data_IF_053053694921
#
_entry.id   IF_053053694921
#
_cell.length_a   1.000
_cell.length_b   1.000
_cell.length_c   1.000
_cell.angle_alpha   90.00
_cell.angle_beta   90.00
_cell.angle_gamma   90.00
#
_symmetry.space_group_name_H-M   'P 1'
#
loop_
_entity.id
_entity.type
_entity.pdbx_description
1 polymer ?
#
# COMPACT_ATOMS: atom_id res chain seq x y z
N UNK A 1 9.01 11.07 12.37
CA UNK A 1 7.51 10.71 11.91
C UNK A 1 7.97 9.84 11.12
N UNK A 2 7.16 8.68 10.84
CA UNK A 2 7.20 7.48 10.19
C UNK A 2 6.30 7.59 9.15
N UNK A 3 6.34 6.56 7.77
CA UNK A 3 5.34 6.60 6.87
C UNK A 3 4.69 5.58 6.88
N UNK A 4 3.34 5.45 7.48
CA UNK A 4 2.61 3.63 7.17
C UNK A 4 3.12 3.19 6.17
N UNK A 5 3.34 2.13 6.88
CA UNK A 5 4.12 0.56 6.18
C UNK A 5 2.36 0.19 4.74
N UNK A 6 3.11 -0.66 4.10
CA UNK A 6 1.70 -0.99 2.94
C UNK A 6 1.24 -2.08 3.46
N UNK A 7 0.11 -2.67 3.27
CA UNK A 7 -0.63 -3.50 3.73
C UNK A 7 -1.31 -3.97 2.00
N UNK A 8 -1.20 -5.06 1.86
CA UNK A 8 -2.22 -5.54 0.55
C UNK A 8 -3.71 -5.14 0.75
N UNK A 9 -4.38 -4.81 2.24
CA UNK A 9 -5.32 -4.28 2.41
C UNK A 9 -5.90 -2.96 1.83
N UNK A 10 -4.85 -1.93 1.58
CA UNK A 10 -4.48 -0.94 1.10
C UNK A 10 -5.24 -0.54 -0.30
N UNK A 11 -4.80 -1.33 -1.05
CA UNK A 11 -4.27 -0.97 -2.83
C UNK A 11 -6.34 -1.34 -2.50
N UNK A 12 -6.84 -2.29 -2.02
CA UNK A 12 -8.08 -2.68 -2.58
C UNK A 12 -9.09 -1.64 -2.48
N UNK A 13 -9.11 -0.68 -0.67
CA UNK A 13 -9.77 -0.06 0.10
C UNK A 13 -9.54 1.77 -0.41
N UNK A 14 -8.13 1.88 -1.43
CA UNK A 14 -7.80 3.29 -1.79
C UNK A 14 -6.96 3.35 -3.09
N UNK A 15 -7.24 3.08 -4.27
CA UNK A 15 -7.48 2.96 -5.78
C UNK A 15 -6.55 3.93 -6.01
N UNK A 16 -6.43 5.40 -5.53
CA UNK A 16 -5.79 6.74 -5.61
C UNK A 16 -4.66 6.86 -4.26
N UNK A 17 -3.85 6.62 -4.80
CA UNK A 17 -2.60 7.26 -3.69
C UNK A 17 -1.76 8.22 -4.46
N UNK A 18 -1.29 9.16 -3.26
CA UNK A 18 -0.77 9.66 -3.53
C UNK A 18 0.91 9.75 -3.09
N UNK A 19 0.99 9.08 -1.99
CA UNK A 19 2.08 8.68 -1.11
C UNK A 19 2.69 7.61 -1.59
N UNK A 20 4.24 8.05 -2.57
CA UNK A 20 4.65 7.39 -2.74
C UNK A 20 4.85 5.75 -2.53
N UNK A 21 5.21 4.91 -3.02
CA UNK A 21 5.03 3.38 -2.25
C UNK A 21 6.60 2.95 -1.93
N UNK A 22 7.70 3.73 -2.44
CA UNK A 22 9.18 3.83 -1.87
C UNK A 22 9.40 4.13 -0.31
N UNK A 23 8.46 5.06 0.06
CA UNK A 23 8.57 5.75 1.20
C UNK A 23 7.97 5.08 2.39
N UNK A 24 7.39 3.79 2.17
CA UNK A 24 6.18 3.36 3.07
C UNK A 24 7.13 2.09 3.61
N UNK A 25 6.64 2.23 5.15
CA UNK A 25 7.55 2.23 6.54
C UNK A 25 8.57 2.86 6.69
N UNK A 26 8.87 3.75 6.11
CA UNK A 26 10.22 4.59 6.49
C UNK A 26 10.33 5.63 7.39
N UNK A 27 11.15 6.31 7.70
CA UNK A 27 11.21 7.16 8.57
C UNK A 27 11.89 8.16 7.83
N UNK A 28 11.39 9.36 8.40
CA UNK A 28 11.49 10.97 7.85
C UNK A 28 11.98 11.94 9.24
N UNK A 29 12.29 13.19 8.45
CA UNK A 29 12.05 14.44 9.09
C UNK A 29 11.15 14.92 8.66
N UNK A 30 10.11 15.58 9.27
CA UNK A 30 9.32 17.09 8.91
C UNK A 30 10.03 18.51 8.41
N UNK A 31 10.15 19.08 7.38
CA UNK A 31 10.68 20.06 7.38
C UNK A 31 9.77 21.14 7.43
N UNK A 32 8.37 20.87 7.04
CA UNK A 32 7.97 21.88 6.94
C UNK A 32 6.05 21.57 6.70
N UNK A 33 4.92 22.50 7.53
CA UNK A 33 4.03 22.26 7.30
C UNK A 33 3.35 22.68 6.26
N UNK A 34 2.91 22.21 5.14
CA UNK A 34 2.56 22.90 3.72
C UNK A 34 1.44 23.82 3.78
N UNK A 35 0.47 22.88 4.56
CA UNK A 35 -1.35 23.56 4.63
C UNK A 35 -2.02 22.47 4.08
N UNK A 36 -3.45 22.54 4.75
CA UNK A 36 -4.42 21.65 4.78
C UNK A 36 -5.21 21.65 2.83
N UNK A 37 -5.12 20.70 2.43
CA UNK A 37 -5.72 20.34 1.10
C UNK A 37 -6.88 19.38 1.41
N UNK A 38 -7.50 18.99 0.09
CA UNK A 38 -9.01 18.23 -0.02
C UNK A 38 -8.14 16.14 -0.15
N UNK A 39 -8.53 15.74 0.59
CA UNK A 39 -8.08 14.54 0.87
C UNK A 39 -7.98 13.81 -0.38
N UNK A 40 -6.74 13.79 -1.17
CA UNK A 40 -6.66 12.92 -2.61
C UNK A 40 -7.03 11.69 -2.72
N UNK A 41 -7.42 10.81 -1.95
CA UNK A 41 -8.20 9.79 -2.02
C UNK A 41 -9.69 9.67 -2.18
N UNK A 42 -9.93 10.82 -1.96
CA UNK A 42 -11.68 11.16 -1.96
C UNK A 42 -11.89 11.90 -3.40
N UNK A 43 -11.12 12.93 -3.32
CA UNK A 43 -11.21 13.67 -4.58
C UNK A 43 -11.54 12.91 -5.96
N UNK A 44 -10.44 12.38 -5.65
CA UNK A 44 -10.22 11.18 -7.13
C UNK A 44 -11.02 11.06 -7.48
N UNK A 45 -12.37 10.29 -6.42
CA UNK A 45 -13.86 9.71 -6.93
C UNK A 45 -14.91 10.38 -6.78
N UNK A 46 -14.51 11.57 -6.33
CA UNK A 46 -16.08 12.48 -5.51
C UNK A 46 -16.52 13.34 -6.81
N UNK A 47 -17.81 13.41 -6.92
CA UNK A 47 -18.37 15.11 -7.55
C UNK A 47 -17.54 16.23 -7.21
N UNK A 48 -17.02 16.85 -7.82
CA UNK A 48 -16.56 18.09 -7.65
C UNK A 48 -17.04 19.35 -6.72
N UNK A 49 -18.58 19.48 -6.42
CA UNK A 49 -19.08 20.03 -6.02
C UNK A 49 -19.70 19.67 -4.39
N UNK A 50 -18.93 18.34 -4.10
CA UNK A 50 -18.89 17.59 -2.77
C UNK A 50 -17.72 18.45 -2.44
N UNK A 51 -17.96 18.81 -0.76
CA UNK A 51 -16.93 19.19 -0.27
C UNK A 51 -15.90 17.90 0.05
N UNK A 52 -14.83 18.09 0.21
CA UNK A 52 -14.01 16.47 0.36
C UNK A 52 -13.52 17.48 1.87
N UNK A 53 -13.30 16.68 2.95
CA UNK A 53 -12.51 16.71 3.91
C UNK A 53 -10.89 17.39 4.13
N UNK A 54 -10.49 18.29 4.49
CA UNK A 54 -9.17 18.66 4.25
C UNK A 54 -8.15 17.73 5.24
N UNK A 55 -7.31 17.29 4.70
CA UNK A 55 -6.02 16.70 5.16
C UNK A 55 -4.98 18.05 5.48
N UNK A 56 -3.98 17.64 6.57
CA UNK A 56 -2.60 18.61 6.73
C UNK A 56 -1.72 17.63 5.50
N UNK A 57 -1.07 18.71 4.73
CA UNK A 57 0.35 17.69 3.95
C UNK A 57 1.31 18.31 4.50
N UNK A 58 2.80 17.61 4.74
CA UNK A 58 3.90 18.09 5.36
C UNK A 58 4.85 18.04 4.43
N UNK A 59 5.65 18.31 4.08
CA UNK A 59 7.14 18.44 3.59
C UNK A 59 7.65 17.48 4.29
N UNK A 60 8.38 15.90 3.76
CA UNK A 60 9.24 15.23 4.68
C UNK A 60 10.57 14.78 4.00
N UNK A 61 11.66 14.83 4.77
CA UNK A 61 12.93 14.92 4.04
C UNK A 61 13.79 13.10 4.58
N UNK A 62 13.93 12.54 3.60
CA UNK A 62 14.11 10.95 4.08
C UNK A 62 15.70 10.88 3.62
N UNK A 63 16.22 9.90 3.96
CA UNK A 63 17.64 9.73 3.81
C UNK A 63 17.81 8.59 2.32
N UNK A 64 18.70 8.50 1.28
CA UNK A 64 18.35 7.80 0.28
C UNK A 64 19.31 6.54 0.81
N UNK A 65 20.03 6.50 1.88
CA UNK A 65 20.56 5.40 2.05
C UNK A 65 18.96 4.26 3.50
N UNK A 66 18.51 4.93 3.77
CA UNK A 66 17.11 4.28 4.69
C UNK A 66 16.56 3.83 3.49
N UNK A 67 16.32 4.52 2.58
CA UNK A 67 15.43 3.73 1.80
C UNK A 67 15.72 3.22 0.61
N UNK A 68 17.00 2.89 0.49
CA UNK A 68 17.41 2.11 -0.87
C UNK A 68 18.75 1.04 -0.13
N UNK A 69 18.85 1.38 0.67
CA UNK A 69 20.26 0.41 1.28
C UNK A 69 20.22 -1.46 0.88
N UNK A 70 19.07 -1.82 1.32
CA UNK A 70 18.53 -3.60 1.09
C UNK A 70 18.88 -3.43 -0.41
N UNK A 71 18.76 -2.90 -1.45
CA UNK A 71 19.21 -2.51 -2.83
C UNK A 71 20.71 -2.96 -3.46
N UNK A 72 21.73 -2.93 -2.96
CA UNK A 72 22.97 -2.51 -2.84
C UNK A 72 23.53 -0.94 -3.82
N UNK A 73 22.71 -0.10 -3.25
CA UNK A 73 22.92 0.77 -4.03
C UNK A 73 24.22 2.07 -3.02
N UNK A 74 25.30 2.58 -3.65
CA UNK A 74 25.97 3.49 -2.76
C UNK A 74 25.30 4.79 -2.75
N UNK A 75 24.95 5.58 -2.09
CA UNK A 75 24.51 6.90 -1.68
C UNK A 75 25.44 7.30 -0.69
N UNK A 76 26.06 8.62 -0.80
CA UNK A 76 26.64 9.76 -0.57
C UNK A 76 26.04 9.55 1.24
N UNK A 77 26.87 9.85 2.10
CA UNK A 77 26.29 9.89 3.57
C UNK A 77 25.16 11.01 3.66
N UNK A 78 25.14 12.29 3.31
CA UNK A 78 23.72 13.37 3.04
C UNK A 78 22.85 12.84 1.84
N UNK A 79 23.23 12.12 1.13
CA UNK A 79 21.94 12.17 0.12
C UNK A 79 20.71 11.81 0.13
N UNK A 80 19.81 12.65 0.30
CA UNK A 80 18.30 12.99 0.50
C UNK A 80 17.52 12.99 -0.35
N UNK A 81 16.06 12.71 -0.18
CA UNK A 81 14.93 12.97 -1.05
C UNK A 81 13.34 13.31 0.29
N UNK A 82 13.19 14.72 -0.97
CA UNK A 82 12.03 15.13 -0.19
C UNK A 82 10.79 14.76 -0.51
N UNK A 83 9.61 14.66 0.32
CA UNK A 83 8.27 14.22 -0.84
C UNK A 83 7.24 15.04 0.26
N UNK A 84 6.34 15.30 0.06
CA UNK A 84 4.91 16.00 0.42
C UNK A 84 4.15 14.71 0.74
N UNK A 85 3.72 14.33 1.86
CA UNK A 85 2.87 13.47 3.06
C UNK A 85 2.17 13.80 3.47
N UNK A 86 0.46 13.08 3.36
CA UNK A 86 -0.71 14.01 3.57
C UNK A 86 0.14 13.58 5.17
N UNK A 87 -1.08 13.52 6.09
CA UNK A 87 -1.32 13.15 7.75
C UNK A 87 -1.69 11.95 7.58
N UNK A 88 -2.88 11.52 7.18
CA UNK A 88 -3.28 10.22 7.56
C UNK A 88 -2.01 9.25 7.28
N UNK A 89 -1.00 9.02 6.27
CA UNK A 89 0.20 8.23 6.10
C UNK A 89 1.03 8.43 7.11
N UNK A 90 1.11 9.40 7.79
CA UNK A 90 1.98 9.73 9.01
C UNK A 90 1.87 9.06 10.07
N UNK A 91 2.52 8.65 10.75
CA UNK A 91 2.28 7.78 12.36
C UNK A 91 3.71 8.47 13.04
N UNK A 92 3.46 9.20 14.42
CA UNK A 92 4.74 10.06 15.12
C UNK A 92 5.24 8.31 16.12
N UNK A 93 6.96 8.68 15.96
CA UNK A 93 7.63 7.42 16.66
C UNK A 93 7.52 7.99 17.97
N UNK A 94 6.01 6.82 18.78
CA UNK A 94 6.06 6.85 20.17
C UNK A 94 7.41 6.17 21.01
N UNK A 95 8.34 7.56 21.71
CA UNK A 95 9.04 7.48 22.41
C UNK A 95 9.48 6.27 23.70
N UNK A 96 8.41 5.26 23.01
CA UNK A 96 7.93 4.50 24.05
C UNK A 96 8.01 2.57 23.67
N UNK A 97 9.01 2.05 23.84
CA UNK A 97 8.79 0.79 23.99
C UNK A 97 8.00 -0.39 23.19
N UNK A 98 8.76 -1.40 22.15
CA UNK A 98 8.48 -2.97 22.00
C UNK A 98 7.12 -3.24 22.56
N UNK A 99 6.56 -3.17 21.78
CA UNK A 99 5.09 -4.81 21.98
C UNK A 99 5.82 -5.23 20.44
N UNK A 100 6.29 -6.41 21.38
CA UNK A 100 6.55 -7.33 20.56
C UNK A 100 5.63 -7.70 19.81
N UNK A 101 5.79 -7.97 18.62
CA UNK A 101 4.83 -8.71 17.60
C UNK A 101 5.26 -10.09 18.20
N UNK A 102 5.08 -11.09 19.02
CA UNK A 102 4.93 -12.35 19.28
C UNK A 102 4.52 -12.90 18.10
N UNK A 103 5.00 -13.49 17.60
CA UNK A 103 4.61 -13.90 15.81
C UNK A 103 3.27 -14.89 16.39
N UNK A 104 2.44 -14.44 16.37
CA UNK A 104 1.06 -15.13 15.50
C UNK A 104 0.97 -16.03 14.14
N UNK A 105 0.72 -17.42 14.60
CA UNK A 105 0.99 -18.45 13.66
C UNK A 105 -0.23 -17.81 12.38
N UNK A 106 0.53 -17.67 11.23
CA UNK A 106 -0.64 -17.13 9.69
C UNK A 106 -2.08 -18.37 10.07
N UNK A 107 -3.40 -17.93 10.42
CA UNK A 107 -4.14 -19.03 10.14
C UNK A 107 -3.75 -19.79 8.69
N UNK A 108 -4.09 -21.07 9.32
CA UNK A 108 -4.32 -22.51 8.19
C UNK A 108 -5.13 -22.15 7.65
N UNK A 109 -4.48 -22.02 6.20
CA UNK A 109 -6.27 -21.93 5.08
C UNK A 109 -6.89 -23.61 5.23
N UNK A 110 -7.77 -23.57 5.83
CA UNK A 110 -8.36 -24.61 5.75
C UNK A 110 -8.96 -25.02 4.07
N UNK A 111 -8.11 -25.61 3.23
CA UNK A 111 -8.78 -25.94 2.07
C UNK A 111 -9.82 -26.45 1.98
N UNK A 112 -11.07 -25.13 1.77
CA UNK A 112 -12.62 -25.94 1.22
C UNK A 112 -12.49 -26.67 -0.24
N UNK A 113 -12.61 -27.46 0.02
CA UNK A 113 -12.82 -29.05 -1.47
C UNK A 113 -14.10 -27.94 -1.77
N UNK A 114 -13.90 -27.22 -2.84
CA UNK A 114 -14.94 -27.20 -3.87
C UNK A 114 -15.60 -28.06 -4.96
N UNK A 115 -16.59 -29.43 -4.46
CA UNK A 115 -16.89 -30.32 -4.98
C UNK A 115 -17.46 -29.93 -6.29
N UNK A 116 -16.45 -29.96 -7.69
CA UNK A 116 -16.47 -29.39 -8.98
C UNK A 116 -17.36 -30.35 -9.61
N UNK A 117 -18.85 -30.68 -9.74
CA UNK A 117 -19.35 -31.63 -9.79
C UNK A 117 -19.65 -31.44 -11.97
N UNK A 118 -17.79 -32.47 -12.26
CA UNK A 118 -18.32 -32.80 -13.75
C UNK A 118 -19.42 -33.02 -14.54
N UNK A 119 -20.22 -32.69 -15.02
CA UNK A 119 -21.23 -32.93 -16.22
C UNK A 119 -21.06 -33.80 -16.86
N UNK A 120 -21.04 -35.08 -16.80
CA UNK A 120 -20.74 -35.77 -17.86
C UNK A 120 -21.09 -35.65 -19.39
N UNK A 121 -20.91 -34.78 -20.27
CA UNK A 121 -21.07 -34.61 -21.85
C UNK A 121 -21.05 -36.40 -22.37
N UNK A 122 -21.76 -36.74 -22.68
CA UNK A 122 -22.15 -37.97 -22.94
C UNK A 122 -21.68 -37.84 -24.51
N UNK A 123 -21.30 -39.27 -24.77
CA UNK A 123 -20.37 -39.60 -26.18
C UNK A 123 -21.53 -39.50 -27.27
N UNK A 124 -20.76 -38.13 -28.58
CA UNK A 124 -21.65 -38.45 -29.42
C UNK A 124 -20.62 -38.63 -30.40
N UNK A 125 -21.33 -40.17 -30.35
CA UNK A 125 -20.86 -40.87 -31.87
C UNK A 125 -20.63 -40.07 -33.17
N UNK A 126 -19.48 -39.70 -33.67
CA UNK A 126 -19.37 -39.41 -35.11
C UNK A 126 -18.96 -40.73 -35.93
N UNK A 127 -20.38 -40.18 -36.83
CA UNK A 127 -20.63 -41.67 -37.66
C UNK A 127 -20.04 -41.20 -39.06
N UNK A 128 -18.58 -41.30 -39.56
CA UNK A 128 -18.43 -41.07 -40.71
C UNK A 128 -19.02 -41.74 -42.32
N UNK A 129 -18.78 -40.72 -42.99
CA UNK A 129 -19.45 -41.58 -44.25
C UNK A 129 -18.33 -42.21 -44.61
N UNK A 130 -18.89 -43.48 -45.46
CA UNK A 130 -18.00 -44.31 -46.20
C UNK A 130 -17.88 -43.97 -47.84
N UNK A 131 -16.56 -43.83 -48.02
CA UNK A 131 -16.61 -44.03 -49.43
C UNK A 131 -16.48 -42.24 -50.54
#
# INVERSE_FOLDING_TARGET
>A
VRVKSFDFACTWRKPHLRTPGYIFGQRGVVEEFIGCYANPELVAFADPKVASPKCRLYRVRFLMRDIWTPKGADFGGEDSITAEVYEPWLELEDGSATHGDDGAPAPKRTKVHHHHEHHDHGDHKHVSPAE
#
